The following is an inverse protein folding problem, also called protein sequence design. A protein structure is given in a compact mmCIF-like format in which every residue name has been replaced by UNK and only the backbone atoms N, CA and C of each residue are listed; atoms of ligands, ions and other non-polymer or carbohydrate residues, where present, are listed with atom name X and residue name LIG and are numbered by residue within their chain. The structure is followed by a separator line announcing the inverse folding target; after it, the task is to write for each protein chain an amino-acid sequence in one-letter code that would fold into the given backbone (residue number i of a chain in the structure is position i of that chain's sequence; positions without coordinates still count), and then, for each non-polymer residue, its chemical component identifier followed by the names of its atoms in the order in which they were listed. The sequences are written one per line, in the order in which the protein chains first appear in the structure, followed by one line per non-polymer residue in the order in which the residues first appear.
data_IF_633560863098
#
_entry.id   IF_633560863098
#
_cell.length_a   1.000
_cell.length_b   1.000
_cell.length_c   1.000
_cell.angle_alpha   90.00
_cell.angle_beta   90.00
_cell.angle_gamma   90.00
#
_symmetry.space_group_name_H-M   'P 1'
#
loop_
_entity.id
_entity.type
_entity.pdbx_description
1 polymer ?
#
# COMPACT_ATOMS: atom_id res chain seq x y z
N UNK A 1 19.72 19.90 -18.78
CA UNK A 1 20.23 17.76 -18.27
C UNK A 1 18.46 17.64 -17.61
N UNK A 2 18.17 16.64 -18.38
CA UNK A 2 17.39 16.10 -17.58
C UNK A 2 17.36 15.32 -16.07
N UNK A 3 16.01 15.34 -15.50
CA UNK A 3 16.18 15.29 -13.90
C UNK A 3 16.11 14.12 -13.65
N UNK A 4 17.68 13.75 -12.86
CA UNK A 4 17.30 12.42 -12.65
C UNK A 4 17.07 12.14 -11.29
N UNK A 5 16.98 10.68 -10.26
CA UNK A 5 16.39 10.68 -8.93
C UNK A 5 17.94 11.14 -8.24
N UNK A 6 19.20 11.04 -8.90
CA UNK A 6 20.54 11.69 -7.93
C UNK A 6 20.38 12.67 -7.86
N UNK A 7 20.20 13.81 -9.37
CA UNK A 7 20.22 14.89 -9.08
C UNK A 7 19.42 15.66 -8.41
N UNK A 8 18.38 15.10 -8.29
CA UNK A 8 16.77 15.72 -7.27
C UNK A 8 17.13 15.62 -5.86
N UNK A 9 17.53 14.30 -5.42
CA UNK A 9 18.16 14.16 -4.42
C UNK A 9 19.11 15.66 -3.70
N UNK A 10 20.47 15.73 -4.36
CA UNK A 10 21.32 16.64 -4.01
C UNK A 10 20.39 18.54 -4.01
N UNK A 11 19.54 18.15 -4.93
CA UNK A 11 19.21 19.78 -5.24
C UNK A 11 17.79 19.43 -3.58
N UNK A 12 17.17 18.66 -3.20
CA UNK A 12 16.48 18.89 -2.05
C UNK A 12 17.28 18.74 -1.09
N UNK A 13 18.52 18.51 -0.60
CA UNK A 13 19.62 18.38 0.54
C UNK A 13 20.37 19.72 0.55
N UNK A 14 20.80 20.29 -0.55
CA UNK A 14 21.44 21.90 -1.18
C UNK A 14 20.14 22.67 -0.58
N UNK A 15 19.33 22.78 -0.63
CA UNK A 15 18.21 23.42 0.38
C UNK A 15 17.55 23.21 1.27
N UNK A 16 18.13 21.92 1.94
CA UNK A 16 17.91 22.09 3.30
C UNK A 16 18.84 23.01 4.35
N UNK A 17 19.74 23.12 3.89
CA UNK A 17 21.01 23.92 4.74
C UNK A 17 21.19 25.06 4.78
N UNK A 18 19.80 26.23 4.00
CA UNK A 18 19.38 27.24 4.58
C UNK A 18 20.39 28.23 3.75
N UNK A 19 21.30 28.44 3.05
CA UNK A 19 22.13 29.26 2.57
C UNK A 19 22.23 29.67 0.99
N UNK A 20 21.05 29.18 0.12
CA UNK A 20 20.89 29.38 -1.06
C UNK A 20 19.34 30.01 -1.44
N UNK A 21 19.30 31.66 -1.90
CA UNK A 21 18.23 32.44 -2.43
C UNK A 21 17.63 32.24 -4.28
N UNK A 22 17.19 31.92 -4.66
CA UNK A 22 16.25 32.24 -5.92
C UNK A 22 16.31 31.12 -7.23
N UNK A 23 17.55 30.93 -7.66
CA UNK A 23 17.80 29.77 -8.57
C UNK A 23 17.58 27.75 -8.25
N UNK A 24 18.15 27.98 -7.23
CA UNK A 24 18.27 26.72 -6.41
C UNK A 24 17.03 26.28 -5.78
N UNK A 25 15.74 27.13 -5.07
CA UNK A 25 14.73 26.98 -4.82
C UNK A 25 13.75 26.50 -5.56
N UNK A 26 14.05 26.96 -7.11
CA UNK A 26 13.10 26.81 -8.47
C UNK A 26 13.30 24.92 -8.72
N UNK A 27 15.26 24.99 -8.70
CA UNK A 27 15.11 23.31 -9.03
C UNK A 27 14.95 22.33 -7.76
N UNK A 28 15.03 22.90 -6.80
CA UNK A 28 14.64 22.47 -5.37
C UNK A 28 12.87 21.84 -5.64
N UNK A 29 12.41 22.85 -6.30
CA UNK A 29 10.77 22.44 -6.36
C UNK A 29 10.22 21.99 -7.53
N UNK A 30 11.21 21.80 -8.82
CA UNK A 30 11.41 20.92 -9.87
C UNK A 30 11.95 19.65 -9.41
N UNK A 31 12.92 19.20 -8.42
CA UNK A 31 12.94 18.30 -7.94
C UNK A 31 12.02 17.65 -7.57
N UNK A 32 11.15 17.94 -6.18
CA UNK A 32 9.81 17.53 -5.39
C UNK A 32 8.83 17.01 -6.65
N UNK A 33 8.42 17.90 -7.37
CA UNK A 33 7.49 17.63 -8.54
C UNK A 33 8.00 16.38 -9.45
N UNK A 34 9.53 16.22 -9.77
CA UNK A 34 10.08 15.35 -10.47
C UNK A 34 9.95 14.04 -10.00
N UNK A 35 10.29 13.96 -8.57
CA UNK A 35 10.22 12.99 -7.39
C UNK A 35 8.35 12.40 -7.48
N UNK A 36 7.62 13.18 -7.01
CA UNK A 36 6.52 12.65 -6.70
C UNK A 36 5.96 12.40 -7.81
N UNK A 37 6.10 12.49 -8.84
CA UNK A 37 6.00 12.02 -10.59
C UNK A 37 6.48 10.39 -10.85
N UNK A 38 7.73 10.47 -10.45
CA UNK A 38 8.72 9.56 -11.24
C UNK A 38 8.03 8.28 -9.95
N UNK A 39 7.94 8.83 -8.56
CA UNK A 39 7.36 7.54 -7.16
C UNK A 39 5.73 7.71 -7.54
N UNK A 40 4.92 8.04 -8.07
CA UNK A 40 3.45 7.63 -7.97
C UNK A 40 3.23 6.73 -7.60
N UNK A 41 3.58 5.89 -8.08
CA UNK A 41 3.03 4.16 -7.43
C UNK A 41 3.78 3.78 -6.86
N UNK A 42 4.74 4.21 -5.26
CA UNK A 42 5.11 3.89 -4.76
C UNK A 42 5.56 2.44 -4.38
N UNK A 43 4.21 1.76 -4.26
CA UNK A 43 4.13 0.26 -4.32
C UNK A 43 5.08 -1.11 -5.22
N UNK A 44 4.72 0.16 -6.57
CA UNK A 44 5.86 -0.78 -7.50
C UNK A 44 7.68 -0.13 -7.34
N UNK A 45 7.64 1.12 -6.51
CA UNK A 45 9.40 1.69 -6.99
C UNK A 45 9.73 1.39 -5.38
N UNK A 46 9.71 0.17 -4.85
CA UNK A 46 10.04 0.13 -3.17
C UNK A 46 11.27 -0.02 -3.35
N UNK A 47 12.31 -1.06 -4.34
CA UNK A 47 13.71 -1.09 -4.42
C UNK A 47 14.21 0.42 -4.74
N UNK A 48 13.68 0.94 -6.17
CA UNK A 48 14.28 2.37 -6.07
C UNK A 48 14.15 3.31 -5.14
N UNK A 49 13.18 3.26 -4.08
CA UNK A 49 13.08 4.04 -3.05
C UNK A 49 14.08 3.40 -1.69
N UNK A 50 14.67 2.36 -2.06
CA UNK A 50 15.84 2.20 -0.59
C UNK A 50 17.17 3.02 -1.25
N UNK A 51 17.12 3.26 -2.32
CA UNK A 51 18.56 4.47 -2.72
C UNK A 51 18.40 5.85 -2.64
N UNK A 52 16.60 5.84 -1.78
CA UNK A 52 16.39 7.65 -2.12
C UNK A 52 17.52 8.18 -0.52
N UNK A 53 18.02 9.34 -0.36
CA UNK A 53 17.65 10.11 1.11
C UNK A 53 16.21 10.51 1.69
N UNK A 54 17.01 10.95 3.19
CA UNK A 54 15.78 11.57 3.87
C UNK A 54 14.75 12.68 3.54
N UNK A 55 15.14 13.50 2.75
CA UNK A 55 14.51 15.10 2.31
C UNK A 55 14.19 14.36 0.91
N UNK A 56 14.55 12.88 0.08
CA UNK A 56 13.83 12.96 -1.36
C UNK A 56 11.96 11.96 -0.29
N UNK A 57 12.43 10.98 0.54
CA UNK A 57 11.74 10.57 1.21
C UNK A 57 10.74 10.80 1.75
N UNK A 58 10.99 12.15 2.68
CA UNK A 58 10.09 12.65 3.14
C UNK A 58 9.54 13.67 2.01
N UNK A 59 9.91 14.01 1.19
CA UNK A 59 9.16 14.70 -0.16
C UNK A 59 7.38 13.46 -0.77
N UNK A 60 8.40 12.55 -0.70
CA UNK A 60 7.64 11.12 -2.05
C UNK A 60 6.43 11.17 -0.26
N UNK A 61 6.83 10.62 0.58
CA UNK A 61 5.77 10.45 1.96
C UNK A 61 4.68 10.97 2.49
N UNK A 62 5.39 12.25 2.52
CA UNK A 62 4.85 13.53 3.41
C UNK A 62 3.62 14.07 2.35
N UNK A 63 3.84 13.72 0.98
CA UNK A 63 3.05 14.44 -0.08
C UNK A 63 1.41 14.35 0.16
N UNK A 64 0.32 15.45 -0.16
CA UNK A 64 -1.13 14.79 0.06
C UNK A 64 -1.46 14.23 -0.79
N UNK A 65 -2.01 13.13 -0.83
CA UNK A 65 -2.77 12.09 -2.38
C UNK A 65 -1.57 10.79 -2.32
N UNK A 66 -0.96 10.44 -1.75
CA UNK A 66 -0.19 9.58 -1.80
C UNK A 66 -1.32 8.06 -1.43
N UNK A 67 -0.72 7.27 -2.70
CA UNK A 67 -1.83 6.13 -2.93
C UNK A 67 -1.19 5.32 -2.53
N UNK A 68 -1.40 4.41 -1.33
CA UNK A 68 -0.53 3.29 -0.45
C UNK A 68 -2.01 2.80 -0.20
N UNK A 69 -2.19 1.46 0.09
CA UNK A 69 -3.24 0.45 0.58
C UNK A 69 -3.71 0.56 1.95
N UNK A 70 -2.56 1.29 2.98
CA UNK A 70 -2.92 1.38 4.40
C UNK A 70 -1.52 2.28 4.75
N UNK A 71 -1.69 2.67 5.73
CA UNK A 71 -0.15 3.24 6.92
C UNK A 71 0.17 2.33 7.06
N UNK A 72 0.24 1.20 7.42
CA UNK A 72 0.71 0.14 7.68
C UNK A 72 1.75 0.10 6.91
N UNK A 73 1.30 0.17 5.38
CA UNK A 73 2.58 0.03 3.97
C UNK A 73 3.48 1.05 3.98
N UNK A 74 2.99 2.68 4.63
CA UNK A 74 4.15 3.42 5.00
C UNK A 74 4.85 3.65 5.59
N UNK A 75 4.49 2.63 6.52
CA UNK A 75 5.12 2.56 8.13
C UNK A 75 6.46 1.57 7.63
N UNK A 76 5.62 0.31 6.78
CA UNK A 76 6.70 -0.96 6.54
C UNK A 76 7.70 -0.27 5.49
N UNK A 77 7.19 0.28 4.68
CA UNK A 77 8.23 0.82 3.58
C UNK A 77 9.01 2.03 4.15
N UNK A 78 8.59 2.98 5.31
CA UNK A 78 9.73 3.65 5.43
C UNK A 78 10.67 2.81 6.60
N UNK A 79 10.46 1.37 7.67
CA UNK A 79 11.22 1.14 8.11
C UNK A 79 12.26 0.43 7.09
N UNK A 80 12.25 -0.15 6.04
CA UNK A 80 12.26 -1.14 5.03
C UNK A 80 14.02 -0.38 4.46
N UNK A 81 13.47 1.26 4.40
CA UNK A 81 14.30 1.95 3.42
C UNK A 81 15.50 2.40 4.45
N UNK A 82 14.92 2.75 5.96
CA UNK A 82 15.49 3.39 6.90
C UNK A 82 16.74 1.87 7.29
N UNK A 83 16.53 0.40 7.47
CA UNK A 83 17.30 -0.96 7.67
C UNK A 83 18.23 -1.05 6.34
N UNK A 84 17.79 -0.23 5.04
CA UNK A 84 18.85 -0.32 3.86
C UNK A 84 19.94 0.77 4.24
N UNK A 85 19.65 1.94 4.16
CA UNK A 85 20.33 2.94 4.27
C UNK A 85 21.03 3.17 5.52
N UNK A 86 20.80 3.03 6.65
CA UNK A 86 21.52 2.78 7.69
C UNK A 86 21.61 1.29 8.66
N UNK A 87 22.87 0.74 8.18
CA UNK A 87 22.89 -0.73 8.59
C UNK A 87 23.35 -0.81 10.24
N UNK A 88 23.99 0.69 10.90
CA UNK A 88 23.60 1.11 12.31
C UNK A 88 22.64 1.36 13.06
N UNK A 89 22.44 0.18 14.28
CA UNK A 89 21.11 0.39 15.24
C UNK A 89 20.77 1.53 15.55
N UNK A 90 22.01 2.33 16.02
CA UNK A 90 21.60 3.41 16.93
C UNK A 90 21.51 4.84 15.73
N UNK A 91 22.52 4.70 14.93
CA UNK A 91 21.99 5.69 13.75
C UNK A 91 20.45 5.85 13.29
N UNK A 92 19.97 3.89 13.28
CA UNK A 92 18.90 4.46 12.52
C UNK A 92 17.82 4.32 13.19
N UNK A 93 18.03 4.33 14.70
CA UNK A 93 16.90 4.58 15.58
C UNK A 93 16.39 5.69 15.64
N UNK A 94 17.86 6.91 15.64
CA UNK A 94 17.84 8.08 15.18
C UNK A 94 17.20 8.90 14.35
N UNK A 95 17.45 8.33 12.98
CA UNK A 95 16.69 8.67 11.65
C UNK A 95 15.35 8.40 11.87
N UNK A 96 15.10 7.09 12.15
CA UNK A 96 13.52 7.07 12.19
C UNK A 96 12.66 7.64 13.26
N UNK A 97 13.43 7.39 14.56
CA UNK A 97 12.35 8.32 15.59
C UNK A 97 12.02 10.02 14.95
N UNK A 98 13.26 10.53 14.60
CA UNK A 98 12.69 11.74 13.96
C UNK A 98 11.76 11.83 12.55
N UNK A 99 11.96 10.93 11.44
CA UNK A 99 11.39 11.28 10.22
C UNK A 99 9.86 10.60 10.27
N UNK A 100 9.67 9.33 11.02
CA UNK A 100 8.56 8.95 11.46
C UNK A 100 6.94 9.37 11.84
N UNK A 101 7.65 9.95 12.65
CA UNK A 101 6.30 10.87 13.37
C UNK A 101 6.00 11.69 12.09
N UNK A 102 6.58 11.95 11.34
CA UNK A 102 6.35 13.12 10.27
C UNK A 102 5.79 12.62 9.02
N UNK A 103 6.19 11.31 8.92
CA UNK A 103 5.90 10.21 7.45
C UNK A 103 4.55 9.35 7.76
N UNK A 104 4.62 8.74 8.88
CA UNK A 104 2.97 7.94 9.71
C UNK A 104 2.03 8.50 10.33
N UNK A 105 1.38 8.42 10.24
CA UNK A 105 -0.18 8.22 10.98
C UNK A 105 -0.29 7.58 11.66
N UNK A 106 0.36 7.47 12.89
CA UNK A 106 0.18 6.07 13.94
C UNK A 106 -1.11 5.98 13.95
N UNK A 107 -2.31 6.79 14.41
CA UNK A 107 -3.40 6.80 14.45
C UNK A 107 -4.53 6.06 13.82
N UNK A 108 -3.60 5.91 12.60
CA UNK A 108 -4.67 5.10 11.69
C UNK A 108 -4.18 4.35 11.02
N UNK A 109 -2.90 3.44 11.91
CA UNK A 109 -2.08 2.02 12.05
C UNK A 109 -3.10 1.03 12.33
N UNK A 110 -3.10 -0.25 11.97
CA UNK A 110 -4.05 -1.27 12.31
C UNK A 110 -3.74 -1.48 13.77
N UNK A 111 -4.26 -2.19 14.29
CA UNK A 111 -4.30 -2.68 15.98
C UNK A 111 -3.18 -3.81 15.86
N UNK A 112 -2.70 -4.65 15.08
CA UNK A 112 -2.24 -5.63 14.83
C UNK A 112 -0.58 -4.91 14.63
N UNK A 113 -0.52 -3.82 13.82
CA UNK A 113 0.58 -3.08 13.60
C UNK A 113 1.20 -2.39 15.00
N UNK A 114 0.36 -1.57 15.80
CA UNK A 114 0.10 -1.40 17.20
C UNK A 114 0.61 -2.22 18.06
N UNK A 115 0.17 -3.22 17.98
CA UNK A 115 0.97 -4.33 18.85
C UNK A 115 2.74 -4.71 18.52
N UNK A 116 2.94 -4.88 17.17
CA UNK A 116 4.14 -4.74 17.09
C UNK A 116 4.84 -3.97 17.01
N UNK A 117 4.67 -2.19 16.87
CA UNK A 117 5.34 -1.23 17.08
C UNK A 117 6.08 -0.87 18.65
N UNK A 118 5.77 -2.08 19.37
CA UNK A 118 6.18 -2.45 21.13
C UNK A 118 7.29 -3.43 21.28
N UNK A 119 7.64 -3.73 19.84
CA UNK A 119 8.81 -4.68 19.93
C UNK A 119 10.09 -4.29 18.44
N UNK A 120 9.63 -3.39 17.70
CA UNK A 120 10.45 -3.11 16.66
C UNK A 120 11.78 -2.10 16.89
N UNK A 121 12.83 -2.46 16.22
CA UNK A 121 13.49 -1.66 16.26
C UNK A 121 13.69 0.16 16.87
N UNK A 122 12.44 1.15 16.95
CA UNK A 122 12.49 1.97 18.11
C UNK A 122 12.53 1.97 19.03
N UNK A 123 12.89 3.18 19.72
CA UNK A 123 13.04 3.55 20.68
C UNK A 123 11.82 2.94 21.75
N UNK A 124 11.80 2.38 22.59
CA UNK A 124 10.40 2.02 23.75
C UNK A 124 10.23 3.00 24.23
N UNK A 125 10.42 3.86 25.00
CA UNK A 125 9.44 5.13 25.49
C UNK A 125 8.92 5.89 24.07
N UNK A 126 9.29 6.00 22.95
CA UNK A 126 8.74 6.50 22.15
C UNK A 126 7.57 5.93 21.22
N UNK A 127 7.97 4.30 21.49
CA UNK A 127 6.92 3.23 20.71
C UNK A 127 5.78 3.34 21.46
N UNK A 128 6.02 3.67 22.97
CA UNK A 128 4.55 3.33 24.19
C UNK A 128 4.26 4.30 24.14
N UNK A 129 4.83 5.65 23.97
CA UNK A 129 3.51 7.39 23.74
C UNK A 129 3.14 7.02 22.36
N UNK A 130 3.63 6.58 21.24
CA UNK A 130 2.44 7.11 20.13
C UNK A 130 2.04 5.79 20.01
N UNK A 131 1.93 4.37 20.88
CA UNK A 131 0.75 3.65 20.82
C UNK A 131 -0.08 3.71 21.41
N UNK A 132 0.00 4.50 22.52
CA UNK A 132 -1.08 4.80 23.55
C UNK A 132 -2.04 5.84 22.93
N UNK A 133 -1.28 6.89 22.21
CA UNK A 133 -2.11 7.53 21.60
C UNK A 133 -2.98 7.07 20.70
N UNK A 134 -2.47 6.36 19.65
CA UNK A 134 -2.83 5.81 19.18
C UNK A 134 -3.98 4.98 19.26
N UNK A 135 -4.22 4.23 20.15
CA UNK A 135 -5.19 3.35 20.48
C UNK A 135 -6.02 4.42 21.59
N UNK A 136 -5.72 5.32 22.34
CA UNK A 136 -6.73 6.74 22.65
C UNK A 136 -7.49 7.05 21.48
N UNK A 137 -6.98 7.36 20.84
CA UNK A 137 -7.89 7.86 19.23
C UNK A 137 -8.73 6.80 18.62
N UNK A 138 -8.41 5.55 18.80
CA UNK A 138 -9.21 4.78 18.06
C UNK A 138 -10.44 4.78 19.01
N UNK A 139 -10.23 4.25 20.50
CA UNK A 139 -11.83 4.30 21.09
C UNK A 139 -11.97 5.61 21.31
N UNK A 140 -11.37 6.64 21.60
CA UNK A 140 -12.34 7.89 21.53
C UNK A 140 -12.89 7.96 20.10
N UNK A 141 -12.46 8.01 18.92
CA UNK A 141 -13.13 7.36 17.33
C UNK A 141 -14.18 6.42 17.19
N UNK A 142 -14.54 5.97 17.85
CA UNK A 142 -15.84 5.09 18.06
C UNK A 142 -16.34 5.74 18.75
N UNK A 143 -16.49 6.64 19.71
CA UNK A 143 -17.52 7.26 20.12
C UNK A 143 -17.83 8.43 19.07
N UNK A 144 -18.87 8.54 18.67
CA UNK A 144 -19.39 9.77 18.12
C UNK A 144 -18.63 10.93 18.17
N UNK A 145 -18.02 11.80 17.43
CA UNK A 145 -17.63 13.11 17.34
C UNK A 145 -16.33 13.39 18.30
N UNK A 146 -15.11 13.16 17.36
CA UNK A 146 -13.99 14.10 17.01
C UNK A 146 -13.44 14.07 15.40
N UNK A 147 -12.97 15.23 15.10
CA UNK A 147 -11.88 15.35 14.04
C UNK A 147 -11.78 14.50 12.58
N UNK A 148 -12.94 15.16 11.91
CA UNK A 148 -12.67 15.59 10.57
C UNK A 148 -10.91 16.48 9.62
N UNK A 149 -10.36 16.07 10.56
CA UNK A 149 -9.22 17.53 10.57
C UNK A 149 -7.59 16.99 11.06
N UNK A 150 -7.14 15.47 10.53
CA UNK A 150 -6.27 15.26 10.84
C UNK A 150 -5.35 14.41 9.94
N UNK A 151 -6.06 13.63 8.84
CA UNK A 151 -6.34 12.39 8.19
C UNK A 151 -5.42 13.49 6.69
N UNK A 152 -4.57 13.72 6.13
CA UNK A 152 -4.24 14.09 4.72
C UNK A 152 -3.99 12.96 3.89
N UNK A 153 -4.28 11.93 4.10
CA UNK A 153 -4.49 10.64 3.27
C UNK A 153 -5.91 10.40 2.97
N UNK A 154 -5.98 10.48 1.42
CA UNK A 154 -7.64 10.45 0.83
C UNK A 154 -7.41 8.82 0.54
N UNK A 155 -8.14 8.27 1.33
CA UNK A 155 -8.10 6.58 1.04
C UNK A 155 -9.52 6.26 0.50
N UNK A 156 -10.06 7.34 -0.35
CA UNK A 156 -11.47 7.00 -1.54
C UNK A 156 -11.05 6.12 -2.72
N UNK A 157 -9.33 6.07 -2.93
CA UNK A 157 -9.02 5.64 -4.21
C UNK A 157 -8.11 4.44 -3.54
N UNK A 158 -7.87 3.41 -4.03
CA UNK A 158 -6.55 2.32 -3.36
C UNK A 158 -6.28 1.54 -4.59
N UNK A 159 -4.99 1.51 -4.72
CA UNK A 159 -4.11 0.35 -5.84
C UNK A 159 -3.75 -0.93 -5.01
N UNK A 160 -4.25 -1.49 -4.73
CA UNK A 160 -3.67 -2.96 -4.43
C UNK A 160 -3.01 -3.80 -4.85
N UNK A 161 -1.63 -4.48 -4.51
CA UNK A 161 -1.07 -5.85 -5.77
C UNK A 161 -1.02 -6.40 -4.94
N UNK A 162 -1.38 -7.89 -5.45
CA UNK A 162 -1.16 -9.14 -4.44
C UNK A 162 -0.71 -10.13 -5.58
N UNK A 163 0.42 -10.77 -5.17
CA UNK A 163 1.19 -11.95 -5.85
C UNK A 163 1.13 -13.14 -5.28
N UNK A 164 1.06 -13.87 -5.70
CA UNK A 164 0.28 -15.74 -5.15
C UNK A 164 1.45 -16.39 -6.01
N UNK A 165 2.34 -17.49 -4.96
CA UNK A 165 3.02 -18.23 -5.98
C UNK A 165 2.38 -19.30 -6.77
N UNK A 166 2.61 -19.96 -7.41
CA UNK A 166 1.79 -21.12 -8.12
C UNK A 166 1.62 -22.52 -7.23
N UNK A 167 2.73 -22.17 -6.18
CA UNK A 167 2.38 -23.62 -5.36
C UNK A 167 1.05 -22.73 -4.14
N UNK A 168 0.87 -21.16 -3.97
CA UNK A 168 0.19 -20.97 -3.16
C UNK A 168 -1.19 -20.62 -3.94
N UNK A 169 -1.26 -21.09 -5.50
CA UNK A 169 -2.53 -21.23 -6.42
C UNK A 169 -2.89 -22.56 -6.13
N UNK A 170 -1.70 -23.50 -6.48
CA UNK A 170 -2.41 -24.87 -6.08
C UNK A 170 -2.96 -25.25 -4.87
N UNK A 171 -2.36 -25.01 -3.44
CA UNK A 171 -2.81 -24.99 -2.81
C UNK A 171 -4.29 -24.54 -2.30
N UNK A 172 -4.79 -23.76 -3.23
CA UNK A 172 -6.57 -23.39 -3.30
C UNK A 172 -7.33 -24.25 -3.97
N UNK A 173 -6.73 -25.40 -4.87
CA UNK A 173 -8.11 -26.27 -5.33
C UNK A 173 -7.61 -27.43 -4.07
N UNK A 174 -7.06 -27.77 -3.08
CA UNK A 174 -6.67 -28.63 -1.48
C UNK A 174 -8.14 -27.67 -0.76
N UNK A 175 -8.96 -26.64 -0.96
CA UNK A 175 -9.65 -26.40 -0.13
C UNK A 175 -9.00 -24.97 0.64
N UNK A 176 -7.53 -24.37 0.55
CA UNK A 176 -7.44 -23.44 1.28
C UNK A 176 -7.81 -22.12 0.90
N UNK A 177 -7.61 -21.00 1.20
CA UNK A 177 -8.55 -20.07 0.72
C UNK A 177 -7.65 -18.68 1.06
N UNK A 178 -7.13 -18.11 0.52
CA UNK A 178 -5.60 -17.36 0.22
C UNK A 178 -6.40 -15.66 0.85
N UNK A 179 -5.51 -15.06 1.99
CA UNK A 179 -6.42 -13.56 1.73
C UNK A 179 -5.17 -12.70 1.56
N UNK A 180 -5.15 -11.60 1.23
CA UNK A 180 -4.28 -10.65 1.06
C UNK A 180 -4.28 -9.83 2.44
N UNK A 181 -2.98 -8.76 2.59
CA UNK A 181 -3.50 -8.07 3.66
C UNK A 181 -4.48 -7.16 3.89
N UNK A 182 -4.42 -6.34 4.75
CA UNK A 182 -5.59 -5.20 4.80
C UNK A 182 -5.19 -4.31 4.31
N UNK A 183 -6.48 -3.45 3.20
CA UNK A 183 -6.43 -2.34 2.77
C UNK A 183 -7.88 -1.54 2.79
N UNK A 184 -7.57 -0.20 2.99
CA UNK A 184 -9.04 0.74 3.45
C UNK A 184 -8.86 1.54 2.67
N UNK A 185 -10.71 1.46 2.52
CA UNK A 185 -11.12 2.27 1.57
C UNK A 185 -11.87 3.26 2.29
N UNK A 186 -12.25 4.23 1.94
CA UNK A 186 -12.65 5.31 3.09
C UNK A 186 -12.76 5.13 4.52
N UNK A 187 -11.85 4.89 5.49
CA UNK A 187 -11.51 4.11 6.66
C UNK A 187 -12.22 2.30 7.16
N UNK A 188 -12.51 1.66 6.02
CA UNK A 188 -13.21 0.44 5.81
C UNK A 188 -11.76 -0.39 5.29
N UNK A 189 -11.77 -1.40 6.08
CA UNK A 189 -10.70 -2.29 6.30
C UNK A 189 -11.44 -3.11 5.13
N UNK A 190 -10.67 -4.02 3.83
CA UNK A 190 -11.10 -4.55 2.89
C UNK A 190 -9.87 -5.43 2.90
N UNK A 191 -10.19 -6.83 2.29
CA UNK A 191 -8.78 -7.40 1.42
C UNK A 191 -9.72 -8.14 0.16
N UNK A 192 -8.37 -8.74 -0.68
CA UNK A 192 -8.88 -9.42 -1.72
C UNK A 192 -8.79 -11.14 -0.98
N UNK A 193 -9.50 -11.83 -1.47
CA UNK A 193 -10.24 -13.15 -1.33
C UNK A 193 -10.02 -13.65 -2.74
N UNK A 194 -8.59 -14.35 -2.46
CA UNK A 194 -8.31 -15.78 -3.80
C UNK A 194 -8.81 -17.42 -3.41
N UNK A 195 -9.45 -17.66 -4.26
CA UNK A 195 -10.29 -19.19 -3.81
C UNK A 195 -10.47 -20.40 -5.10
N UNK A 196 -10.35 -21.09 -5.04
CA UNK A 196 -10.92 -22.32 -6.29
C UNK A 196 -12.57 -22.51 -6.10
N UNK A 197 -13.44 -21.90 -7.32
CA UNK A 197 -14.48 -22.34 -6.98
C UNK A 197 -14.45 -23.24 -7.50
N UNK A 198 -15.41 -24.43 -6.96
CA UNK A 198 -15.62 -25.70 -6.93
C UNK A 198 -16.73 -26.04 -8.45
N UNK A 199 -17.82 -25.10 -8.04
CA UNK A 199 -18.61 -25.05 -9.21
C UNK A 199 -18.83 -24.99 -10.42
N UNK A 200 -17.18 -23.92 -10.66
CA UNK A 200 -16.93 -24.09 -11.92
C UNK A 200 -15.24 -24.65 -12.22
N UNK A 201 -14.75 -25.46 -11.33
CA UNK A 201 -13.55 -25.61 -11.49
C UNK A 201 -12.09 -24.34 -11.61
N UNK A 202 -12.52 -23.13 -10.99
CA UNK A 202 -11.94 -21.62 -11.59
C UNK A 202 -11.00 -21.31 -10.48
N UNK A 203 -10.12 -20.12 -11.07
CA UNK A 203 -9.93 -19.12 -10.11
C UNK A 203 -10.73 -18.15 -9.84
N UNK A 204 -11.25 -17.68 -8.69
CA UNK A 204 -12.08 -16.57 -7.99
C UNK A 204 -11.42 -15.67 -7.16
N UNK A 205 -11.55 -14.35 -7.27
CA UNK A 205 -11.19 -13.51 -6.65
C UNK A 205 -11.95 -12.30 -6.57
N UNK A 206 -12.28 -12.01 -5.00
CA UNK A 206 -13.12 -10.99 -4.79
C UNK A 206 -12.65 -10.28 -3.27
N UNK A 207 -13.13 -8.79 -3.66
CA UNK A 207 -13.25 -7.94 -2.25
C UNK A 207 -14.03 -8.19 -1.66
N UNK A 208 -13.18 -8.28 -0.08
CA UNK A 208 -14.05 -8.71 0.68
C UNK A 208 -13.51 -7.84 2.48
N UNK A 209 -15.24 -7.06 2.76
CA UNK A 209 -14.77 -6.71 3.51
C UNK A 209 -14.55 -7.33 4.88
N UNK A 210 -13.38 -6.85 5.93
CA UNK A 210 -12.94 -7.57 7.12
C UNK A 210 -13.66 -7.05 8.52
N UNK A 211 -14.53 -6.10 8.07
CA UNK A 211 -15.13 -5.39 9.85
C UNK A 211 -16.27 -4.94 9.16
N UNK A 212 -17.75 -5.41 10.03
CA UNK A 212 -18.85 -4.70 9.95
C UNK A 212 -18.85 -3.03 9.32
N UNK A 213 -19.61 -3.18 8.18
CA UNK A 213 -19.63 -1.98 7.36
C UNK A 213 -20.92 -0.86 8.34
N UNK A 214 -19.78 -0.10 8.71
CA UNK A 214 -20.57 1.14 9.59
C UNK A 214 -21.72 1.99 8.90
N UNK A 215 -21.47 2.27 7.39
CA UNK A 215 -22.96 2.44 6.52
C UNK A 215 -22.50 1.52 5.22
N UNK A 216 -23.41 1.63 4.23
CA UNK A 216 -23.65 1.27 3.02
C UNK A 216 -22.35 1.86 1.92
N UNK A 217 -21.70 1.53 1.49
CA UNK A 217 -20.79 1.75 0.34
C UNK A 217 -21.04 1.33 -0.76
N UNK A 218 -20.71 2.10 -2.16
CA UNK A 218 -20.71 1.66 -3.49
C UNK A 218 -19.03 1.86 -4.00
N UNK A 219 -18.62 1.04 -4.38
CA UNK A 219 -17.31 0.80 -4.49
C UNK A 219 -17.13 0.64 -6.50
N UNK A 220 -16.44 1.36 -6.89
CA UNK A 220 -16.36 1.04 -8.35
C UNK A 220 -14.76 -0.07 -7.93
N UNK A 221 -14.42 -0.93 -9.07
CA UNK A 221 -13.46 -1.71 -8.32
C UNK A 221 -12.94 -2.48 -9.78
N UNK A 222 -11.53 -2.42 -10.25
CA UNK A 222 -11.21 -3.00 -11.24
C UNK A 222 -9.86 -3.98 -10.84
N UNK A 223 -10.18 -5.55 -11.05
CA UNK A 223 -9.33 -6.37 -11.30
C UNK A 223 -8.32 -6.53 -12.66
N UNK A 224 -7.25 -6.96 -11.90
CA UNK A 224 -6.42 -6.90 -13.13
C UNK A 224 -5.07 -8.05 -13.15
N UNK A 225 -4.66 -8.60 -13.69
CA UNK A 225 -3.34 -9.62 -14.01
C UNK A 225 -2.43 -9.51 -14.93
N UNK A 226 -1.25 -9.39 -14.69
CA UNK A 226 -0.12 -9.08 -15.32
C UNK A 226 -0.48 -10.49 -16.48
N UNK A 227 -0.17 -10.66 -17.61
CA UNK A 227 -0.18 -11.66 -18.66
C UNK A 227 0.85 -11.31 -19.42
N UNK A 228 1.14 -12.65 -20.17
CA UNK A 228 2.46 -12.48 -21.06
C UNK A 228 1.74 -12.76 -22.74
N UNK A 229 2.32 -12.19 -23.86
CA UNK A 229 3.58 -11.42 -24.29
C UNK A 229 4.44 -10.42 -23.32
N UNK A 230 3.33 -9.46 -23.09
CA UNK A 230 3.83 -7.99 -23.03
C UNK A 230 3.74 -7.66 -21.64
N UNK A 231 3.95 -8.41 -20.81
CA UNK A 231 4.10 -8.31 -19.18
C UNK A 231 3.71 -7.09 -18.64
N UNK A 232 2.20 -7.14 -19.05
CA UNK A 232 1.65 -5.63 -18.41
C UNK A 232 0.18 -6.04 -18.17
N UNK A 233 -0.42 -5.31 -16.75
CA UNK A 233 -1.29 -5.63 -16.01
C UNK A 233 -2.62 -5.33 -17.23
N UNK A 234 -3.72 -6.66 -17.65
CA UNK A 234 -4.91 -6.62 -18.20
C UNK A 234 -6.24 -7.13 -17.36
N UNK A 235 -7.34 -6.04 -17.67
CA UNK A 235 -8.48 -6.31 -16.73
C UNK A 235 -8.82 -7.00 -17.17
N UNK A 236 -9.39 -7.96 -15.90
CA UNK A 236 -10.05 -9.62 -16.05
C UNK A 236 -11.70 -8.68 -15.60
N UNK A 237 -11.64 -7.81 -15.10
CA UNK A 237 -13.07 -7.28 -14.59
C UNK A 237 -13.31 -5.82 -14.38
N UNK A 238 -14.24 -5.11 -14.67
CA UNK A 238 -14.66 -3.79 -14.02
C UNK A 238 -16.16 -3.76 -13.89
N UNK A 239 -16.35 -3.33 -12.33
CA UNK A 239 -17.59 -3.33 -11.97
C UNK A 239 -17.61 -2.28 -10.89
N UNK A 240 -18.87 -2.62 -10.54
CA UNK A 240 -19.26 -1.26 -9.51
C UNK A 240 -20.16 -2.17 -8.94
N UNK A 241 -20.03 -2.18 -7.68
CA UNK A 241 -20.85 -2.79 -6.30
C UNK A 241 -21.21 -2.20 -5.08
N UNK A 242 -22.45 -1.86 -4.34
CA UNK A 242 -23.39 -1.44 -3.33
C UNK A 242 -23.05 -2.34 -2.25
N UNK A 243 -21.45 -2.44 -1.31
CA UNK A 243 -21.46 -3.00 0.09
C UNK A 243 -22.63 -2.90 0.97
N UNK A 244 -23.48 -3.90 1.17
CA UNK A 244 -24.44 -3.20 2.35
C UNK A 244 -24.13 -4.29 3.58
N UNK A 245 -23.50 -5.19 3.34
CA UNK A 245 -23.07 -5.95 4.41
C UNK A 245 -21.59 -6.82 4.58
N UNK A 246 -21.33 -7.63 5.19
CA UNK A 246 -20.02 -8.64 5.02
C UNK A 246 -19.56 -9.45 4.04
N UNK A 247 -20.33 -9.32 2.85
CA UNK A 247 -20.67 -10.29 1.56
C UNK A 247 -19.33 -9.71 0.69
N UNK A 248 -18.48 -11.09 0.38
CA UNK A 248 -17.14 -10.21 -0.69
C UNK A 248 -18.22 -9.94 -2.25
N UNK A 249 -17.62 -9.38 -3.02
CA UNK A 249 -18.24 -9.65 -4.37
C UNK A 249 -16.79 -9.46 -4.70
N UNK A 250 -16.83 -10.15 -6.09
CA UNK A 250 -15.39 -10.27 -7.51
C UNK A 250 -16.13 -11.20 -8.37
N UNK A 251 -15.50 -11.85 -8.66
CA UNK A 251 -15.55 -13.23 -10.41
C UNK A 251 -15.09 -14.18 -9.65
N UNK A 252 -15.55 -15.13 -10.25
CA UNK A 252 -15.76 -16.75 -9.81
C UNK A 252 -14.78 -17.35 -10.57
N UNK A 253 -14.91 -16.90 -11.91
CA UNK A 253 -13.78 -17.49 -13.22
C UNK A 253 -12.97 -16.11 -13.37
N UNK A 254 -12.09 -15.53 -12.92
CA UNK A 254 -11.74 -14.67 -13.22
C UNK A 254 -10.53 -14.67 -14.69
N UNK A 255 -10.48 -15.29 -14.80
CA UNK A 255 -9.55 -15.79 -15.75
C UNK A 255 -10.19 -16.02 -17.27
N UNK A 256 -11.52 -16.11 -17.23
CA UNK A 256 -12.32 -17.05 -17.77
C UNK A 256 -12.24 -18.31 -18.60
N UNK A 257 -11.43 -19.11 -17.97
CA UNK A 257 -11.23 -20.65 -17.92
C UNK A 257 -11.25 -21.71 -16.76
N UNK A 258 -10.27 -22.86 -17.38
CA UNK A 258 -10.81 -23.91 -16.10
C UNK A 258 -9.11 -23.70 -15.44
N UNK A 259 -9.64 -24.05 -14.41
CA UNK A 259 -8.24 -24.50 -13.38
C UNK A 259 -6.83 -24.95 -13.81
N UNK A 260 -7.07 -26.01 -14.28
CA UNK A 260 -6.60 -27.16 -15.36
C UNK A 260 -5.00 -26.38 -16.48
N UNK A 261 -6.10 -25.25 -17.03
CA UNK A 261 -5.47 -24.39 -17.95
C UNK A 261 -5.25 -23.35 -17.40
N UNK A 262 -5.36 -22.87 -16.68
CA UNK A 262 -4.97 -21.57 -15.67
C UNK A 262 -3.60 -21.99 -14.86
N UNK A 263 -3.55 -23.21 -14.07
CA UNK A 263 -2.07 -23.60 -13.80
C UNK A 263 -1.01 -24.59 -14.30
N UNK A 264 -1.10 -24.48 -15.94
CA UNK A 264 -0.81 -24.70 -16.81
C UNK A 264 1.11 -24.32 -16.75
N UNK A 265 1.67 -25.14 -17.10
CA UNK A 265 3.28 -25.12 -17.27
C UNK A 265 3.17 -23.60 -18.43
N UNK A 266 2.76 -23.63 -19.45
CA UNK A 266 2.30 -22.57 -20.54
C UNK A 266 1.04 -21.45 -20.44
N UNK A 267 0.22 -21.67 -19.31
CA UNK A 267 0.13 -20.34 -18.58
C UNK A 267 0.32 -19.08 -19.07
N UNK A 268 -0.55 -18.18 -19.36
CA UNK A 268 0.13 -16.81 -19.77
C UNK A 268 0.46 -16.11 -18.73
N UNK A 269 -0.18 -15.97 -17.36
CA UNK A 269 -0.59 -15.46 -15.91
C UNK A 269 0.60 -15.69 -15.14
N UNK A 270 1.44 -17.02 -15.57
CA UNK A 270 2.31 -16.94 -14.52
C UNK A 270 4.29 -16.65 -15.22
N UNK A 271 4.44 -15.32 -14.51
CA UNK A 271 5.90 -14.93 -14.84
C UNK A 271 6.89 -15.37 -13.53
N UNK A 272 7.63 -15.92 -14.03
CA UNK A 272 8.56 -16.53 -12.68
C UNK A 272 7.83 -17.11 -11.54
N UNK A 273 7.07 -18.08 -12.15
CA UNK A 273 6.27 -18.70 -11.29
C UNK A 273 5.17 -18.16 -10.55
N UNK A 274 4.90 -16.94 -10.59
CA UNK A 274 4.18 -16.05 -9.73
C UNK A 274 3.09 -15.63 -10.80
N UNK A 275 2.13 -15.46 -10.01
CA UNK A 275 0.82 -14.77 -10.39
C UNK A 275 0.75 -13.12 -9.48
N UNK A 276 0.79 -12.70 -10.22
CA UNK A 276 0.85 -10.70 -10.38
C UNK A 276 -0.74 -10.31 -10.40
N UNK A 277 -1.28 -10.00 -9.15
CA UNK A 277 -2.54 -9.52 -9.52
C UNK A 277 -2.66 -7.83 -8.82
N UNK A 278 -3.62 -7.34 -9.49
CA UNK A 278 -4.03 -5.80 -8.99
C UNK A 278 -5.23 -5.23 -9.05
N UNK A 279 -5.40 -4.87 -7.91
CA UNK A 279 -7.11 -4.17 -7.93
C UNK A 279 -6.91 -2.55 -7.75
N UNK A 280 -7.40 -2.25 -8.79
CA UNK A 280 -7.70 -0.77 -8.22
C UNK A 280 -9.18 -0.36 -7.75
N UNK A 281 -9.51 0.08 -6.68
CA UNK A 281 -11.01 0.23 -5.87
C UNK A 281 -11.05 1.79 -6.00
N UNK A 282 -11.98 2.78 -5.84
CA UNK A 282 -12.79 3.81 -5.66
C UNK A 282 -14.06 3.70 -5.40
N UNK A 283 -14.33 4.90 -4.04
CA UNK A 283 -15.72 5.19 -3.39
C UNK A 283 -16.11 6.33 -4.38
N UNK A 284 -17.53 5.37 -4.71
CA UNK A 284 -18.14 6.56 -5.47
C UNK A 284 -19.43 6.51 -4.54
N UNK A 285 -19.75 8.39 -4.19
CA UNK A 285 -20.81 8.47 -3.37
C UNK A 285 -22.56 8.02 -4.07
#
# INVERSE_FOLDING_TARGET
MPMTPKSATIYLEIASHDLVKGDIQSLANAAKEFLITRYNDVMKCQDDLCILTLPAIEVIFGREGLQVPSEDHVYDMVVKWAQEQFPDLEERRAVLGSCITRLVHFSVLSSEKLDILACDDLDSDFSNGVVKEALFFKVESSKEILNRRSIKRDYTRCIYYFDLSLDQCKRLRRGENLDSGRFYLGKQPFCLHAVHRSTESSFGLFLQPKDRLLKEITIKYTFSAMQKPEIDFMNKIKTERKFTDLSGWGKANLFDMPWESFVAKDSPYFIDEVLHLRAEATIIE
#
